data_IF_247651633369
#
_entry.id   IF_247651633369
#
_cell.length_a   1.000
_cell.length_b   1.000
_cell.length_c   1.000
_cell.angle_alpha   90.00
_cell.angle_beta   90.00
_cell.angle_gamma   90.00
#
_symmetry.space_group_name_H-M   'P 1'
#
loop_
_entity.id
_entity.type
_entity.pdbx_description
1 polymer ?
#
# COMPACT_ATOMS: atom_id res chain seq x y z
N UNK A 1 20.61 3.38 -4.59
CA UNK A 1 19.43 3.36 -5.13
C UNK A 1 19.54 3.39 -6.43
N UNK A 2 19.44 1.95 -7.28
CA UNK A 2 19.42 1.88 -8.72
C UNK A 2 17.97 2.64 -9.02
N UNK A 3 17.95 3.17 -9.68
CA UNK A 3 16.68 4.39 -10.38
C UNK A 3 16.28 3.29 -11.27
N UNK A 4 14.50 3.06 -10.81
CA UNK A 4 14.01 2.27 -11.46
C UNK A 4 13.84 2.57 -13.03
N UNK A 5 14.54 3.83 -13.99
CA UNK A 5 14.10 4.13 -14.71
C UNK A 5 15.11 3.25 -16.59
N UNK A 6 16.02 2.37 -15.45
CA UNK A 6 16.16 2.14 -17.33
C UNK A 6 15.79 0.35 -17.27
N UNK A 7 15.12 0.14 -15.90
CA UNK A 7 14.49 -1.57 -16.20
C UNK A 7 13.78 -1.54 -17.12
N UNK A 8 14.37 -2.43 -17.89
CA UNK A 8 13.21 -3.13 -19.16
C UNK A 8 12.41 -4.12 -18.68
N UNK A 9 12.18 -4.74 -17.62
CA UNK A 9 11.44 -5.57 -16.33
C UNK A 9 10.94 -5.48 -15.01
N UNK A 10 9.67 -5.74 -14.77
CA UNK A 10 9.58 -5.75 -13.63
C UNK A 10 9.72 -6.26 -12.24
N UNK A 11 10.63 -5.91 -11.24
CA UNK A 11 11.22 -7.02 -10.48
C UNK A 11 11.10 -7.75 -9.71
N UNK A 12 9.27 -7.16 -9.58
CA UNK A 12 8.87 -8.67 -9.15
C UNK A 12 8.35 -9.34 -9.66
N UNK A 13 7.97 -9.29 -11.00
CA UNK A 13 6.96 -10.67 -11.50
C UNK A 13 8.00 -10.84 -12.98
N UNK A 14 8.94 -10.04 -13.27
CA UNK A 14 9.65 -10.34 -14.54
C UNK A 14 8.90 -10.01 -15.81
N UNK A 15 7.63 -9.27 -15.80
CA UNK A 15 6.94 -9.21 -17.04
C UNK A 15 7.75 -8.13 -17.72
N UNK A 16 7.42 -7.59 -19.05
CA UNK A 16 8.13 -6.57 -19.48
C UNK A 16 6.70 -5.56 -19.39
N UNK A 17 8.17 -4.00 -19.83
CA UNK A 17 7.18 -3.27 -19.02
C UNK A 17 7.00 -2.42 -19.95
N UNK A 18 7.22 -2.40 -21.61
CA UNK A 18 6.58 -1.54 -22.49
C UNK A 18 5.85 -2.74 -23.23
N UNK A 19 4.75 -2.48 -24.50
CA UNK A 19 4.48 -2.74 -25.15
C UNK A 19 5.01 -3.25 -26.50
N UNK A 20 5.53 -4.32 -26.82
CA UNK A 20 5.93 -4.92 -28.23
C UNK A 20 5.32 -4.17 -29.56
N UNK A 21 5.99 -3.41 -30.31
CA UNK A 21 5.37 -3.01 -31.25
C UNK A 21 6.33 -3.75 -32.33
N UNK A 22 5.69 -4.04 -33.30
CA UNK A 22 6.40 -4.97 -34.36
C UNK A 22 7.06 -4.12 -35.44
N UNK A 23 8.47 -4.25 -35.55
CA UNK A 23 8.98 -3.09 -36.60
C UNK A 23 9.76 -1.69 -35.74
N UNK A 24 9.83 -2.15 -34.18
CA UNK A 24 10.88 -0.61 -33.91
C UNK A 24 11.82 0.01 -34.14
N UNK A 25 11.83 1.09 -34.82
CA UNK A 25 13.03 1.57 -35.01
C UNK A 25 13.09 1.94 -33.37
N UNK A 26 14.84 1.70 -33.30
CA UNK A 26 15.26 1.93 -31.90
C UNK A 26 15.12 3.59 -31.56
N UNK A 27 15.56 4.84 -32.78
CA UNK A 27 14.92 6.13 -31.98
C UNK A 27 13.53 6.08 -32.12
N UNK A 28 12.64 5.48 -31.66
CA UNK A 28 10.75 5.49 -31.57
C UNK A 28 10.68 5.29 -29.80
N UNK A 29 10.09 5.98 -29.42
CA UNK A 29 10.01 6.14 -27.86
C UNK A 29 9.22 4.97 -27.94
N UNK A 30 9.26 3.83 -26.94
CA UNK A 30 8.63 2.69 -26.49
C UNK A 30 7.48 3.20 -25.56
N UNK A 31 6.52 2.48 -25.36
CA UNK A 31 4.88 2.52 -25.46
C UNK A 31 4.87 1.96 -23.61
N UNK A 32 4.68 2.39 -22.77
CA UNK A 32 4.56 1.59 -21.55
C UNK A 32 2.94 1.12 -21.22
N UNK A 33 3.66 0.02 -20.74
CA UNK A 33 2.19 -0.68 -19.92
C UNK A 33 1.35 0.14 -19.20
N UNK A 34 -0.07 0.43 -19.00
CA UNK A 34 -0.67 1.13 -18.01
C UNK A 34 -0.45 0.01 -16.75
N UNK A 35 0.30 0.25 -15.23
CA UNK A 35 0.27 -0.33 -14.69
C UNK A 35 0.00 0.56 -13.53
N UNK A 36 -0.91 -0.09 -12.16
CA UNK A 36 -1.26 0.34 -11.45
C UNK A 36 0.04 0.28 -10.77
N UNK A 37 0.92 1.54 -10.35
CA UNK A 37 2.19 1.10 -9.13
C UNK A 37 1.28 1.46 -8.05
N UNK A 38 1.54 0.39 -7.22
CA UNK A 38 1.26 0.47 -5.75
C UNK A 38 2.39 1.18 -4.92
N UNK A 39 2.05 2.52 -4.56
CA UNK A 39 2.83 3.22 -3.97
C UNK A 39 3.21 2.11 -1.90
N UNK A 40 4.40 2.21 -1.94
CA UNK A 40 4.91 0.68 -0.61
C UNK A 40 4.26 1.54 0.40
N UNK A 41 3.10 0.75 0.93
CA UNK A 41 2.05 1.22 1.49
C UNK A 41 2.92 1.18 2.96
N UNK A 42 3.68 0.38 3.60
CA UNK A 42 4.67 0.29 4.54
C UNK A 42 5.29 1.40 5.21
N UNK A 43 6.02 2.45 4.68
CA UNK A 43 6.78 3.47 4.81
C UNK A 43 5.61 4.80 4.88
N UNK A 44 4.57 4.55 4.07
CA UNK A 44 3.53 5.74 4.72
C UNK A 44 2.57 5.90 5.35
N UNK A 45 2.40 4.48 5.59
CA UNK A 45 1.84 4.25 7.16
C UNK A 45 2.39 4.14 8.33
N UNK A 46 3.87 3.77 8.15
CA UNK A 46 4.66 4.35 9.49
C UNK A 46 5.00 6.24 9.50
N UNK A 47 4.83 6.71 8.61
CA UNK A 47 4.80 8.06 9.01
C UNK A 47 3.23 8.62 9.39
N UNK A 48 2.17 8.29 9.13
CA UNK A 48 0.98 8.25 9.10
C UNK A 48 0.91 7.91 10.73
N UNK A 49 1.43 6.91 11.32
CA UNK A 49 1.56 6.74 13.09
C UNK A 49 2.71 6.80 13.45
N UNK A 50 3.39 7.83 12.58
CA UNK A 50 4.01 8.66 13.68
C UNK A 50 3.70 9.66 14.39
N UNK A 51 2.71 10.36 14.51
CA UNK A 51 1.95 11.39 14.93
C UNK A 51 1.36 10.61 16.28
N UNK A 52 1.22 10.94 17.53
CA UNK A 52 0.76 10.09 18.45
C UNK A 52 -0.79 10.62 18.80
N UNK A 53 -1.24 11.99 18.04
CA UNK A 53 -2.68 12.31 17.84
C UNK A 53 -3.63 11.56 16.74
N UNK A 54 -2.74 11.91 15.73
CA UNK A 54 -2.91 10.31 14.30
C UNK A 54 -3.02 9.65 14.82
N UNK A 55 -1.56 8.52 15.30
CA UNK A 55 -1.80 7.37 15.93
C UNK A 55 -3.45 7.08 16.91
N UNK A 56 -3.98 7.47 17.54
CA UNK A 56 -4.87 7.82 18.46
C UNK A 56 -6.50 7.42 17.43
N UNK A 57 -6.83 8.42 17.06
CA UNK A 57 -7.72 8.40 15.49
C UNK A 57 -7.46 7.27 15.13
N UNK A 58 -6.44 7.16 14.55
CA UNK A 58 -6.28 5.61 13.58
C UNK A 58 -6.32 4.45 14.05
N UNK A 59 -5.90 4.22 15.59
CA UNK A 59 -6.54 3.28 16.73
C UNK A 59 -7.62 3.06 17.36
N UNK A 60 -8.52 4.40 17.32
CA UNK A 60 -10.17 5.10 17.63
C UNK A 60 -10.61 3.62 17.69
N UNK A 61 -10.69 2.43 16.31
CA UNK A 61 -11.24 1.63 15.88
C UNK A 61 -11.41 0.18 17.13
N UNK A 62 -9.84 -0.26 17.50
CA UNK A 62 -9.60 -0.70 18.66
C UNK A 62 -10.20 -0.41 19.64
N UNK A 63 -10.39 0.69 20.09
CA UNK A 63 -10.19 1.25 21.85
C UNK A 63 -11.58 1.54 22.08
N UNK A 64 -12.66 2.11 21.19
CA UNK A 64 -13.55 2.14 21.40
C UNK A 64 -14.53 0.91 21.82
N UNK A 65 -15.33 1.54 22.43
CA UNK A 65 -16.67 0.36 23.35
C UNK A 65 -17.90 0.56 21.97
N UNK A 66 -17.79 -0.94 21.14
CA UNK A 66 -18.95 -0.61 20.43
C UNK A 66 -20.10 -0.93 21.22
N UNK A 67 -21.40 -0.26 20.57
CA UNK A 67 -22.96 -0.41 21.59
C UNK A 67 -23.22 -1.75 20.61
N UNK A 68 -23.17 -2.86 20.97
CA UNK A 68 -23.67 -3.72 20.11
C UNK A 68 -25.17 -3.68 19.79
N UNK A 69 -25.81 -3.02 19.72
CA UNK A 69 -27.48 -2.58 19.33
C UNK A 69 -27.54 -1.74 17.89
N UNK A 70 -26.11 -1.40 17.60
CA UNK A 70 -25.96 -0.56 16.24
C UNK A 70 -24.59 -0.18 15.93
N UNK A 71 -24.47 -0.87 14.70
CA UNK A 71 -23.30 0.01 13.31
C UNK A 71 -22.93 1.60 14.11
N UNK A 72 -22.37 1.70 15.08
CA UNK A 72 -21.76 3.55 14.96
C UNK A 72 -20.55 3.42 14.33
N UNK A 73 -19.79 3.04 13.86
CA UNK A 73 -18.64 2.90 12.60
C UNK A 73 -19.03 2.06 11.63
N UNK A 74 -18.09 2.53 10.29
CA UNK A 74 -17.85 1.37 9.07
C UNK A 74 -16.86 0.12 9.80
N UNK A 75 -16.24 0.68 10.37
CA UNK A 75 -14.92 -0.31 11.42
C UNK A 75 -16.11 -1.26 12.28
N UNK A 76 -17.33 -1.33 12.35
CA UNK A 76 -18.06 -2.10 13.13
C UNK A 76 -18.16 -3.42 12.40
N UNK A 77 -18.41 -3.05 10.75
CA UNK A 77 -18.06 -3.72 9.94
C UNK A 77 -17.48 -5.15 10.16
N UNK A 78 -18.26 -6.63 9.65
CA UNK A 78 -17.79 -7.84 9.80
C UNK A 78 -16.20 -8.02 9.29
N UNK A 79 -16.57 -7.05 7.69
CA UNK A 79 -15.01 -7.40 7.14
C UNK A 79 -13.56 -6.73 7.84
N UNK A 80 -13.64 -5.80 8.96
CA UNK A 80 -13.05 -5.33 10.08
C UNK A 80 -11.86 -6.38 11.09
N UNK A 81 -12.69 -7.62 11.26
CA UNK A 81 -12.60 -8.43 12.42
C UNK A 81 -11.28 -9.21 11.93
N UNK A 82 -10.95 -9.43 10.65
CA UNK A 82 -9.81 -10.20 9.81
C UNK A 82 -8.80 -9.64 9.39
N UNK A 83 -9.09 -8.12 9.77
CA UNK A 83 -7.78 -7.07 10.02
C UNK A 83 -6.98 -6.78 10.90
N UNK A 84 -7.29 -7.45 12.30
CA UNK A 84 -6.36 -6.66 12.88
C UNK A 84 -5.37 -7.60 13.76
N UNK A 85 -5.24 -8.90 13.56
CA UNK A 85 -4.08 -9.70 13.96
C UNK A 85 -2.59 -9.38 14.32
N UNK A 86 -2.37 -8.57 13.07
CA UNK A 86 -1.06 -7.83 12.74
C UNK A 86 -0.99 -6.52 12.84
N UNK A 87 -1.70 -5.71 13.66
CA UNK A 87 -1.03 -4.45 13.68
C UNK A 87 -0.07 -3.89 14.80
N UNK A 88 -0.26 -4.66 16.13
CA UNK A 88 0.80 -4.71 17.43
C UNK A 88 2.28 -4.81 16.43
N UNK A 89 2.94 -5.59 15.77
CA UNK A 89 4.28 -6.01 14.95
C UNK A 89 4.32 -4.68 14.15
N UNK A 90 3.84 -4.18 13.62
CA UNK A 90 4.13 -2.77 12.94
C UNK A 90 4.79 -1.57 13.77
N UNK A 91 4.31 -1.31 15.15
CA UNK A 91 5.11 -0.46 15.96
C UNK A 91 6.11 -0.97 16.35
N UNK A 92 6.84 -2.40 16.51
CA UNK A 92 8.01 -2.57 17.09
C UNK A 92 9.38 -2.77 16.47
N UNK A 93 8.91 -2.42 14.99
CA UNK A 93 10.13 -1.72 14.40
C UNK A 93 10.91 -0.48 14.12
N UNK A 94 9.74 0.37 14.97
CA UNK A 94 10.34 1.89 14.28
C UNK A 94 10.90 2.51 15.47
N UNK A 95 12.05 1.69 16.34
CA UNK A 95 12.94 2.11 17.48
C UNK A 95 14.08 1.98 17.21
#
# INVERSE_FOLDING_TARGET
MMDDVDLEYYNFCGDARYKLTRGQDPRRKKSPYVVLRYLPLTPHLQRLYSSRSTAKDMTWHVTHQMDERSMCHPSDAEAWKNFEPDVSRFCRRAA
#
